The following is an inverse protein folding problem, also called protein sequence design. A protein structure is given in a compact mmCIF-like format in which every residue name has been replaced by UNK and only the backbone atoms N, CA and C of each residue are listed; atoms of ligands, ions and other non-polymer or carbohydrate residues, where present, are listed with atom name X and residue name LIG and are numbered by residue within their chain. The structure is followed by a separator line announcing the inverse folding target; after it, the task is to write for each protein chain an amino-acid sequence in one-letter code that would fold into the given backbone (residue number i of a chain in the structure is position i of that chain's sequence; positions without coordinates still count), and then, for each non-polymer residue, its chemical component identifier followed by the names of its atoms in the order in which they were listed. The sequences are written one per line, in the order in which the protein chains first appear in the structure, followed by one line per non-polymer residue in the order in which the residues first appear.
data_IF_237019154137
#
_entry.id   IF_237019154137
#
_cell.length_a   1.000
_cell.length_b   1.000
_cell.length_c   1.000
_cell.angle_alpha   90.00
_cell.angle_beta   90.00
_cell.angle_gamma   90.00
#
_symmetry.space_group_name_H-M   'P 1'
#
loop_
_entity.id
_entity.type
_entity.pdbx_description
1 polymer ?
#
# COMPACT_ATOMS: atom_id res chain seq x y z
N UNK A 1 0.74 -15.58 -34.41
CA UNK A 1 0.20 -13.73 -35.03
C UNK A 1 -0.61 -13.60 -33.74
N UNK A 2 -1.42 -14.56 -33.64
CA UNK A 2 -2.52 -14.10 -32.35
C UNK A 2 -2.35 -13.80 -30.89
N UNK A 3 -1.24 -14.39 -30.55
CA UNK A 3 -0.46 -13.95 -29.24
C UNK A 3 0.13 -13.22 -29.41
N UNK A 4 0.96 -12.46 -30.43
CA UNK A 4 1.42 -11.11 -30.39
C UNK A 4 0.62 -10.02 -30.51
N UNK A 5 -0.40 -10.34 -31.10
CA UNK A 5 -1.12 -9.23 -31.13
C UNK A 5 -2.03 -9.00 -29.85
N UNK A 6 -2.48 -10.06 -29.25
CA UNK A 6 -2.88 -9.97 -27.87
C UNK A 6 -2.71 -9.43 -26.90
N UNK A 7 -1.06 -9.46 -26.93
CA UNK A 7 0.13 -9.27 -26.00
C UNK A 7 0.33 -7.16 -26.23
N UNK A 8 0.39 -7.00 -27.58
CA UNK A 8 0.64 -5.69 -28.15
C UNK A 8 -0.58 -4.87 -28.15
N UNK A 9 -1.72 -5.63 -27.91
CA UNK A 9 -3.09 -4.92 -27.69
C UNK A 9 -3.09 -4.44 -26.20
N UNK A 10 -2.76 -5.28 -25.25
CA UNK A 10 -2.76 -5.31 -23.73
C UNK A 10 -2.09 -4.17 -23.55
N UNK A 11 -0.55 -4.44 -24.16
CA UNK A 11 0.41 -3.00 -23.35
C UNK A 11 0.08 -1.73 -24.01
N UNK A 12 -0.64 -1.93 -25.00
CA UNK A 12 -1.63 -0.65 -25.49
C UNK A 12 -2.55 -0.24 -24.45
N UNK A 13 -3.45 -0.50 -24.17
CA UNK A 13 -4.65 -0.24 -23.18
C UNK A 13 -4.18 -0.64 -21.81
N UNK A 14 -3.32 -1.25 -21.59
CA UNK A 14 -2.78 -1.22 -19.93
C UNK A 14 -1.67 0.12 -19.50
N UNK A 15 -0.92 0.25 -20.59
CA UNK A 15 0.04 1.31 -20.39
C UNK A 15 -0.29 2.38 -21.85
N UNK A 16 -0.14 2.21 -22.37
CA UNK A 16 -0.19 3.49 -23.69
C UNK A 16 -1.27 4.62 -23.09
N UNK A 17 -2.37 4.20 -23.20
CA UNK A 17 -3.56 5.29 -22.89
C UNK A 17 -3.23 5.53 -21.51
N UNK A 18 -3.45 4.89 -20.30
CA UNK A 18 -3.10 5.81 -19.13
C UNK A 18 -2.40 6.90 -19.36
N UNK A 19 -0.84 6.55 -19.68
CA UNK A 19 0.13 7.57 -20.11
C UNK A 19 -0.18 8.29 -21.19
N UNK A 20 -1.11 8.27 -22.34
CA UNK A 20 -1.76 8.93 -23.22
C UNK A 20 -2.19 9.96 -22.53
N UNK A 21 -3.23 9.62 -21.58
CA UNK A 21 -4.47 10.22 -20.68
C UNK A 21 -3.60 11.15 -20.10
N UNK A 22 -2.53 10.88 -19.48
CA UNK A 22 -1.66 11.78 -18.29
C UNK A 22 -0.92 12.74 -19.49
N UNK A 23 0.07 12.73 -20.63
CA UNK A 23 0.41 13.85 -21.62
C UNK A 23 -0.89 14.80 -21.54
N UNK A 24 -1.93 14.40 -21.80
CA UNK A 24 -3.57 15.15 -22.19
C UNK A 24 -3.29 16.01 -21.41
N UNK A 25 -3.80 15.10 -20.00
CA UNK A 25 -4.08 16.07 -19.09
C UNK A 25 -2.72 17.44 -18.00
N UNK A 26 -1.60 17.14 -18.54
CA UNK A 26 -0.73 17.93 -18.24
C UNK A 26 -0.71 18.88 -19.33
N UNK A 27 -0.67 18.71 -20.06
CA UNK A 27 -0.90 19.78 -21.75
C UNK A 27 -1.97 20.96 -21.46
N UNK A 28 -2.97 20.22 -20.93
CA UNK A 28 -4.05 20.81 -20.36
C UNK A 28 -4.26 22.07 -19.07
N UNK A 29 -2.99 21.72 -18.24
CA UNK A 29 -2.92 22.36 -17.35
C UNK A 29 -2.29 23.71 -17.16
N UNK A 30 -1.48 23.74 -18.65
CA UNK A 30 -1.49 25.49 -19.02
C UNK A 30 -2.49 26.19 -19.97
N UNK A 31 -2.47 27.70 -19.56
CA UNK A 31 -3.45 28.02 -20.17
C UNK A 31 -3.51 28.12 -21.87
N UNK A 32 -2.33 28.21 -22.29
CA UNK A 32 -2.31 28.07 -23.84
C UNK A 32 -2.83 26.30 -24.46
N UNK A 33 -2.96 25.47 -23.77
CA UNK A 33 -3.55 24.58 -24.18
C UNK A 33 -3.94 24.63 -25.54
N UNK A 34 -4.51 23.69 -26.73
CA UNK A 34 -5.02 23.33 -27.87
C UNK A 34 -6.58 23.38 -27.35
N UNK A 35 -7.23 24.52 -28.02
CA UNK A 35 -8.62 24.26 -27.40
C UNK A 35 -9.44 22.66 -27.81
N UNK A 36 -8.59 22.45 -29.19
CA UNK A 36 -9.52 20.80 -29.22
C UNK A 36 -9.57 19.56 -28.27
N UNK A 37 -8.47 20.14 -26.99
CA UNK A 37 -8.34 19.09 -26.33
C UNK A 37 -8.85 20.01 -24.86
N UNK A 38 -9.99 21.31 -25.05
CA UNK A 38 -10.24 21.24 -24.07
C UNK A 38 -12.10 20.70 -23.73
N UNK A 39 -12.26 19.41 -24.15
CA UNK A 39 -13.37 18.85 -24.32
C UNK A 39 -13.61 17.78 -22.58
N UNK A 40 -14.85 18.13 -22.33
CA UNK A 40 -15.08 17.10 -20.68
C UNK A 40 -14.90 15.68 -21.02
N UNK A 41 -15.12 15.41 -22.70
CA UNK A 41 -14.83 13.89 -22.90
C UNK A 41 -13.21 13.29 -22.30
N UNK A 42 -12.79 13.74 -22.47
CA UNK A 42 -11.15 13.65 -22.15
C UNK A 42 -11.24 13.40 -20.76
N UNK A 43 -12.02 14.15 -19.71
CA UNK A 43 -11.94 14.06 -18.27
C UNK A 43 -12.39 13.01 -18.15
N UNK A 44 -13.52 12.80 -18.06
CA UNK A 44 -14.80 11.59 -18.53
C UNK A 44 -13.75 10.17 -18.82
N UNK A 45 -13.10 9.77 -19.27
CA UNK A 45 -12.28 9.46 -20.17
C UNK A 45 -11.48 8.78 -19.45
N UNK A 46 -10.78 9.36 -18.61
CA UNK A 46 -9.29 9.20 -17.91
C UNK A 46 -10.08 9.11 -16.76
N UNK A 47 -11.23 9.02 -16.14
CA UNK A 47 -12.03 8.83 -14.54
C UNK A 47 -12.65 7.52 -15.18
N UNK A 48 -13.14 6.99 -16.03
CA UNK A 48 -13.87 6.00 -16.50
C UNK A 48 -12.81 4.90 -16.69
N UNK A 49 -11.82 5.28 -17.53
CA UNK A 49 -10.43 3.86 -17.93
C UNK A 49 -9.88 3.80 -17.05
N UNK A 50 -8.89 5.11 -16.52
CA UNK A 50 -8.70 4.92 -15.12
C UNK A 50 -8.71 4.09 -13.96
N UNK A 51 -10.59 4.39 -13.88
CA UNK A 51 -10.79 3.18 -12.48
C UNK A 51 -10.88 1.62 -13.24
N UNK A 52 -11.15 1.50 -14.11
CA UNK A 52 -11.24 0.32 -14.29
C UNK A 52 -9.53 -0.31 -14.26
N UNK A 53 -8.90 0.36 -15.05
CA UNK A 53 -7.58 -0.11 -14.96
C UNK A 53 -6.80 -0.20 -13.68
N UNK A 54 -7.38 0.51 -12.72
CA UNK A 54 -6.87 0.08 -11.15
C UNK A 54 -7.60 -0.77 -10.70
N UNK A 55 -8.86 -1.42 -10.63
CA UNK A 55 -9.84 -2.65 -10.29
C UNK A 55 -8.90 -3.45 -10.94
N UNK A 56 -8.69 -3.73 -12.43
CA UNK A 56 -8.01 -4.67 -12.77
C UNK A 56 -6.70 -4.89 -12.30
N UNK A 57 -5.69 -4.10 -12.20
CA UNK A 57 -4.67 -3.81 -11.37
C UNK A 57 -4.61 -4.91 -10.03
N UNK A 58 -6.09 -4.26 -9.38
CA UNK A 58 -6.21 -5.08 -7.98
C UNK A 58 -6.12 -6.50 -8.01
N UNK A 59 -7.36 -7.11 -8.78
CA UNK A 59 -7.65 -8.32 -9.11
C UNK A 59 -6.49 -8.98 -9.64
N UNK A 60 -6.40 -8.70 -10.92
CA UNK A 60 -5.44 -9.62 -11.82
C UNK A 60 -4.08 -9.75 -11.68
N UNK A 61 -3.17 -8.80 -9.98
CA UNK A 61 -1.93 -9.37 -10.17
C UNK A 61 -1.60 -10.00 -8.80
N UNK A 62 -2.77 -10.69 -7.93
CA UNK A 62 -2.70 -11.11 -6.72
C UNK A 62 -2.66 -10.00 -5.63
N UNK A 63 -2.91 -9.17 -5.89
CA UNK A 63 -2.68 -7.63 -4.95
C UNK A 63 -4.37 -7.82 -4.13
N UNK A 64 -4.81 -9.25 -4.12
CA UNK A 64 -6.59 -9.21 -3.95
C UNK A 64 -5.93 -10.34 -2.66
N UNK A 65 -5.15 -10.27 -2.38
CA UNK A 65 -5.05 -11.61 -1.44
C UNK A 65 -5.08 -10.68 0.46
N UNK A 66 -5.79 -11.10 1.00
CA UNK A 66 -5.65 -10.38 2.37
C UNK A 66 -4.72 -10.79 3.23
N UNK A 67 -4.45 -10.04 3.95
CA UNK A 67 -2.64 -9.74 4.67
C UNK A 67 -2.82 -10.83 5.73
N UNK A 68 -3.87 -11.78 5.89
CA UNK A 68 -4.03 -13.35 6.66
C UNK A 68 -4.16 -14.69 6.44
N UNK A 69 -3.94 -14.37 4.66
CA UNK A 69 -4.02 -15.49 3.81
C UNK A 69 -2.07 -15.18 3.32
N UNK A 70 -1.18 -16.87 3.64
CA UNK A 70 -0.30 -17.05 3.18
C UNK A 70 0.05 -16.34 1.33
N UNK A 71 1.10 -16.13 0.96
CA UNK A 71 1.74 -15.73 -0.52
C UNK A 71 1.67 -16.83 -0.80
N UNK A 72 1.15 -17.40 -2.36
CA UNK A 72 1.78 -18.24 -3.08
C UNK A 72 2.41 -18.28 -4.32
N UNK A 73 2.82 -17.01 -4.68
CA UNK A 73 3.98 -16.35 -5.94
C UNK A 73 5.10 -15.60 -5.55
N UNK A 74 6.16 -15.90 -5.48
CA UNK A 74 7.44 -15.25 -5.04
C UNK A 74 7.42 -13.67 -5.93
N UNK A 75 7.05 -12.57 -4.93
CA UNK A 75 7.16 -11.29 -5.28
C UNK A 75 5.63 -10.27 -5.44
N UNK A 76 4.78 -11.30 -4.79
CA UNK A 76 3.11 -10.97 -4.49
C UNK A 76 3.04 -10.32 -3.37
N UNK A 77 2.46 -9.05 -3.19
CA UNK A 77 1.70 -8.18 -1.85
C UNK A 77 0.90 -8.71 -1.81
N UNK A 78 0.05 -8.32 -0.15
CA UNK A 78 -1.02 -8.54 -0.09
C UNK A 78 -1.47 -6.98 -0.32
N UNK A 79 -3.11 -6.87 0.05
CA UNK A 79 -3.59 -5.61 -0.83
C UNK A 79 -3.28 -4.66 -0.32
N UNK A 80 -3.33 -3.57 -0.92
CA UNK A 80 -2.60 -2.53 -0.03
C UNK A 80 -4.19 -1.85 0.37
N UNK A 81 -5.23 -2.09 0.85
CA UNK A 81 -6.61 -1.80 1.02
C UNK A 81 -7.27 -3.13 1.34
N UNK A 82 -7.78 -2.71 2.49
CA UNK A 82 -7.79 -4.09 3.66
C UNK A 82 -9.78 -4.44 3.27
N UNK A 83 -9.51 -5.47 2.98
CA UNK A 83 -10.90 -6.14 2.23
C UNK A 83 -12.28 -5.87 2.73
N UNK A 84 -12.17 -6.37 4.35
CA UNK A 84 -13.20 -5.80 4.92
C UNK A 84 -14.24 -3.99 4.89
N UNK A 85 -13.32 -3.62 4.66
CA UNK A 85 -13.39 -1.57 4.73
C UNK A 85 -13.36 -1.18 3.25
N UNK A 86 -12.87 -2.10 2.35
CA UNK A 86 -12.78 -1.48 0.84
C UNK A 86 -14.24 -1.07 0.27
N UNK A 87 -15.42 -1.65 1.09
CA UNK A 87 -16.58 -0.67 0.29
C UNK A 87 -16.75 0.99 0.75
N UNK A 88 -15.93 0.87 2.41
CA UNK A 88 -15.81 2.41 2.80
C UNK A 88 -14.92 3.49 1.85
N UNK A 89 -13.72 2.98 1.30
CA UNK A 89 -12.60 3.25 0.31
C UNK A 89 -13.63 3.81 -0.67
N UNK A 90 -14.11 2.48 -1.33
CA UNK A 90 -14.31 3.11 -3.23
C UNK A 90 -15.75 3.52 -2.95
N UNK A 91 -16.65 3.83 -1.69
CA UNK A 91 -17.70 5.13 -1.58
C UNK A 91 -17.49 6.22 -1.77
N UNK A 92 -16.49 6.32 -0.81
CA UNK A 92 -15.84 7.65 -1.00
C UNK A 92 -15.05 8.41 -1.73
N UNK A 93 -14.65 7.69 -2.54
CA UNK A 93 -13.62 7.52 -3.66
C UNK A 93 -14.70 7.63 -5.24
N UNK A 94 -15.76 6.91 -5.05
CA UNK A 94 -16.97 6.47 -5.81
C UNK A 94 -17.69 8.35 -5.91
N UNK A 95 -17.82 8.49 -4.68
CA UNK A 95 -18.35 10.46 -4.78
C UNK A 95 -17.41 11.58 -5.22
N UNK A 96 -16.02 11.27 -4.73
CA UNK A 96 -14.98 11.97 -5.45
C UNK A 96 -14.89 12.26 -6.87
N UNK A 97 -14.83 11.09 -7.74
CA UNK A 97 -15.35 10.89 -8.89
C UNK A 97 -16.16 11.48 -9.41
N UNK A 98 -17.61 11.09 -9.00
CA UNK A 98 -18.53 11.64 -9.12
C UNK A 98 -18.37 13.45 -9.38
N UNK A 99 -17.93 14.10 -8.10
CA UNK A 99 -17.52 15.57 -7.74
C UNK A 99 -16.53 15.44 -8.94
N UNK A 100 -15.50 15.41 -9.29
CA UNK A 100 -14.64 15.75 -10.30
C UNK A 100 -15.49 15.71 -12.16
N UNK A 101 -16.30 14.59 -12.00
CA UNK A 101 -16.91 14.83 -13.49
C UNK A 101 -17.74 15.36 -13.52
N UNK A 102 -18.86 16.14 -12.38
CA UNK A 102 -19.39 17.18 -12.46
C UNK A 102 -19.03 18.40 -12.67
N UNK A 103 -17.57 18.49 -12.38
CA UNK A 103 -16.90 19.94 -12.39
C UNK A 103 -16.47 19.99 -13.78
N UNK A 104 -16.30 18.92 -14.19
CA UNK A 104 -15.79 18.82 -16.19
C UNK A 104 -17.14 19.23 -17.05
N UNK A 105 -18.05 18.35 -16.95
CA UNK A 105 -19.15 18.65 -17.42
C UNK A 105 -19.99 19.51 -17.50
N UNK A 106 -20.14 19.99 -16.22
CA UNK A 106 -21.04 20.81 -16.45
C UNK A 106 -20.75 22.65 -16.07
N UNK A 107 -20.37 23.03 -17.83
CA UNK A 107 -19.49 23.98 -18.24
C UNK A 107 -20.21 25.32 -17.95
N UNK A 108 -22.18 25.42 -18.12
CA UNK A 108 -22.95 26.39 -17.62
C UNK A 108 -22.79 27.35 -16.38
N UNK A 109 -22.96 28.62 -15.43
CA UNK A 109 -22.74 28.95 -14.62
C UNK A 109 -23.42 27.86 -13.60
N UNK A 110 -22.96 27.69 -11.97
CA UNK A 110 -23.08 26.40 -10.88
C UNK A 110 -23.79 27.84 -9.77
N UNK A 111 -24.65 27.30 -9.41
CA UNK A 111 -24.99 27.96 -7.94
C UNK A 111 -23.80 27.92 -6.75
N UNK A 112 -23.22 28.75 -5.82
CA UNK A 112 -22.13 29.07 -5.58
C UNK A 112 -22.01 27.95 -4.39
N UNK A 113 -23.42 27.32 -3.73
CA UNK A 113 -22.73 26.28 -2.64
C UNK A 113 -22.60 25.35 -3.15
N UNK A 114 -23.46 24.82 -4.25
CA UNK A 114 -23.34 23.05 -5.50
C UNK A 114 -21.98 23.27 -6.04
N UNK A 115 -21.12 24.40 -6.50
CA UNK A 115 -19.73 24.61 -6.94
C UNK A 115 -18.53 24.18 -5.67
N UNK A 116 -18.98 24.73 -4.71
CA UNK A 116 -18.14 24.79 -3.12
C UNK A 116 -18.47 23.14 -2.88
N UNK A 117 -19.31 22.46 -2.80
CA UNK A 117 -19.82 21.17 -2.44
C UNK A 117 -19.13 20.30 -3.54
N UNK A 118 -19.18 20.27 -4.86
CA UNK A 118 -18.56 19.69 -5.72
C UNK A 118 -16.51 19.81 -5.24
N UNK A 119 -16.39 21.28 -5.57
CA UNK A 119 -14.95 21.31 -5.10
C UNK A 119 -14.63 20.75 -3.66
N UNK A 120 -15.10 20.67 -2.19
CA UNK A 120 -15.09 20.02 -1.29
C UNK A 120 -15.05 18.10 -1.40
N UNK A 121 -16.04 17.54 -2.26
CA UNK A 121 -15.83 16.70 -2.65
C UNK A 121 -14.45 16.03 -3.66
N UNK A 122 -14.13 16.81 -4.33
CA UNK A 122 -12.70 16.19 -5.27
C UNK A 122 -11.52 17.01 -3.95
N UNK A 123 -11.44 17.76 -2.71
CA UNK A 123 -10.72 17.96 -1.73
C UNK A 123 -10.49 16.06 -1.18
N UNK A 124 -12.00 16.14 -0.70
CA UNK A 124 -11.92 15.03 -0.07
C UNK A 124 -11.22 13.69 -1.08
N UNK A 125 -11.13 13.21 -1.79
CA UNK A 125 -10.65 12.39 -3.31
C UNK A 125 -8.97 13.00 -3.76
N UNK A 126 -8.53 14.25 -3.25
CA UNK A 126 -7.26 14.08 -3.55
C UNK A 126 -6.56 14.07 -1.83
N UNK A 127 -7.08 14.13 -1.02
CA UNK A 127 -7.25 13.63 0.22
C UNK A 127 -6.58 11.69 0.48
N UNK A 128 -7.89 11.22 -0.34
CA UNK A 128 -7.70 9.64 -0.75
C UNK A 128 -6.87 9.30 -1.03
N UNK A 129 -6.44 10.18 -2.31
CA UNK A 129 -5.63 9.49 -3.34
C UNK A 129 -4.31 10.32 -2.51
N UNK A 130 -3.83 10.95 -2.15
CA UNK A 130 -2.40 11.21 -1.50
C UNK A 130 -2.21 10.14 -0.76
N UNK A 131 -2.73 9.46 0.61
CA UNK A 131 -2.99 8.51 1.13
C UNK A 131 -2.72 7.68 0.43
N UNK A 132 -3.60 7.35 -0.42
CA UNK A 132 -3.10 6.03 -1.27
C UNK A 132 -1.77 5.92 -2.40
N UNK A 133 -1.45 7.13 -2.89
CA UNK A 133 0.42 7.23 -2.88
C UNK A 133 0.82 6.85 -1.84
N UNK A 134 0.71 7.31 -0.91
CA UNK A 134 1.58 7.07 0.07
C UNK A 134 2.06 5.70 0.61
N UNK A 135 0.88 5.06 0.96
CA UNK A 135 0.61 3.30 1.05
C UNK A 135 1.44 2.57 0.04
N UNK A 136 1.35 3.25 -1.49
CA UNK A 136 2.23 2.69 -2.17
C UNK A 136 3.70 2.75 -2.28
N UNK A 137 4.24 3.75 -2.19
CA UNK A 137 5.36 4.25 -2.22
C UNK A 137 6.71 3.09 -1.72
N UNK A 138 6.28 2.25 -0.82
CA UNK A 138 7.04 1.33 -0.46
C UNK A 138 7.48 0.36 -1.41
N UNK A 139 7.07 -0.34 -2.55
CA UNK A 139 6.85 -1.23 -3.12
C UNK A 139 6.97 -0.33 -4.81
N UNK A 140 7.70 0.66 -5.01
CA UNK A 140 7.78 1.58 -6.80
C UNK A 140 8.86 0.53 -7.39
N UNK A 141 9.25 -0.27 -7.17
CA UNK A 141 9.97 -0.97 -7.93
C UNK A 141 9.22 -2.21 -8.51
N UNK A 142 8.04 -2.60 -7.74
CA UNK A 142 6.91 -3.27 -8.66
C UNK A 142 6.47 -2.30 -9.86
N UNK A 143 6.66 -3.00 -10.93
CA UNK A 143 5.55 -2.37 -12.26
C UNK A 143 4.49 -1.99 -11.97
N UNK A 144 3.78 -3.21 -11.64
CA UNK A 144 2.04 -2.78 -11.12
C UNK A 144 1.28 -1.72 -10.18
N UNK A 145 2.84 -1.75 -8.91
CA UNK A 145 2.34 -0.28 -7.83
C UNK A 145 2.40 0.92 -8.90
N UNK A 146 3.44 1.28 -9.06
CA UNK A 146 3.74 1.95 -10.46
C UNK A 146 2.18 2.28 -11.20
N UNK A 147 1.88 1.40 -12.18
CA UNK A 147 0.71 1.97 -13.04
C UNK A 147 -0.85 2.27 -12.37
N UNK A 148 -0.46 1.23 -10.53
CA UNK A 148 -1.92 1.88 -9.95
C UNK A 148 -1.96 2.97 -9.59
N UNK A 149 -0.38 4.02 -9.82
CA UNK A 149 -0.36 5.13 -9.44
C UNK A 149 -0.90 6.44 -10.23
N UNK A 150 -0.85 5.85 -11.69
CA UNK A 150 -1.52 6.63 -12.89
C UNK A 150 -2.30 7.14 -13.09
N UNK A 151 -3.45 6.57 -12.39
CA UNK A 151 -4.79 7.14 -12.03
C UNK A 151 -4.83 8.03 -11.27
N UNK A 152 -4.61 8.10 -9.71
CA UNK A 152 -4.03 9.25 -8.52
C UNK A 152 -4.11 10.10 -9.20
N UNK A 153 -2.40 10.05 -9.97
CA UNK A 153 -1.97 10.89 -10.58
C UNK A 153 -2.49 11.57 -11.69
N UNK A 154 -3.03 10.93 -12.71
CA UNK A 154 -4.02 11.93 -13.27
C UNK A 154 -5.43 12.85 -12.56
N UNK A 155 -6.10 11.91 -11.48
CA UNK A 155 -6.93 12.81 -10.99
C UNK A 155 -6.53 14.03 -10.05
N UNK A 156 -5.50 14.12 -9.48
CA UNK A 156 -4.57 15.31 -8.98
C UNK A 156 -4.10 16.27 -9.91
N UNK A 157 -3.76 16.13 -11.27
CA UNK A 157 -4.34 16.66 -12.51
C UNK A 157 -4.90 17.64 -12.49
N UNK A 158 -5.74 16.56 -12.66
CA UNK A 158 -7.31 17.15 -13.59
C UNK A 158 -8.15 17.89 -12.35
N UNK A 159 -8.13 17.69 -10.88
CA UNK A 159 -8.45 18.68 -9.79
C UNK A 159 -8.14 19.39 -9.50
N UNK A 160 -6.73 19.64 -10.14
CA UNK A 160 -6.19 21.63 -10.11
C UNK A 160 -6.54 22.24 -10.98
N UNK A 161 -6.54 21.39 -12.27
CA UNK A 161 -7.11 22.16 -13.35
C UNK A 161 -8.58 22.65 -12.93
N UNK A 162 -9.26 21.55 -12.49
CA UNK A 162 -10.87 22.09 -12.59
C UNK A 162 -11.62 23.23 -11.73
N UNK A 163 -10.62 22.97 -10.23
CA UNK A 163 -10.82 23.48 -9.36
C UNK A 163 -10.63 25.03 -9.43
N UNK A 164 -9.07 25.14 -10.14
CA UNK A 164 -9.60 26.30 -10.55
C UNK A 164 -10.10 27.05 -11.95
N UNK A 165 -10.20 26.34 -12.74
CA UNK A 165 -11.00 27.16 -13.23
C UNK A 165 -12.65 27.30 -13.24
N UNK A 166 -12.98 26.22 -12.15
CA UNK A 166 -14.22 26.29 -11.41
C UNK A 166 -14.30 27.65 -10.37
N UNK A 167 -13.42 28.30 -10.03
CA UNK A 167 -12.98 29.30 -8.47
C UNK A 167 -12.79 30.28 -9.76
N UNK A 168 -12.32 30.73 -10.40
CA UNK A 168 -12.36 31.61 -11.83
C UNK A 168 -13.76 32.26 -12.04
N UNK A 169 -13.91 31.34 -12.69
CA UNK A 169 -15.56 31.71 -13.24
C UNK A 169 -16.44 31.87 -12.13
N UNK A 170 -16.56 31.51 -10.99
CA UNK A 170 -17.51 31.44 -9.62
C UNK A 170 -16.98 33.48 -9.48
N UNK A 171 -15.46 33.56 -8.89
CA UNK A 171 -15.02 35.15 -8.82
C UNK A 171 -15.64 35.94 -9.66
N UNK A 172 -15.74 35.97 -10.90
CA UNK A 172 -15.92 36.47 -12.31
C UNK A 172 -17.08 36.48 -12.27
N UNK A 173 -18.36 35.86 -11.32
CA UNK A 173 -20.19 36.18 -11.13
C UNK A 173 -20.39 37.07 -10.17
N UNK A 174 -19.38 36.77 -8.87
CA UNK A 174 -19.87 37.28 -7.64
C UNK A 174 -19.04 38.50 -8.14
N UNK A 175 -17.83 39.01 -8.66
CA UNK A 175 -17.71 40.65 -8.94
C UNK A 175 -18.70 41.44 -9.27
N UNK A 176 -19.52 40.66 -10.59
CA UNK A 176 -20.66 41.44 -11.44
C UNK A 176 -21.77 41.77 -10.81
N UNK A 177 -22.43 41.16 -9.40
CA UNK A 177 -23.23 40.97 -8.77
C UNK A 177 -23.40 41.85 -7.77
N UNK A 178 -24.79 42.55 -7.85
CA UNK A 178 -25.18 43.77 -6.74
C UNK A 178 -24.62 43.44 -5.07
N UNK A 179 -24.72 44.89 -4.70
CA UNK A 179 -23.65 44.54 -2.72
C UNK A 179 -24.87 44.23 -2.12
N UNK A 180 -24.35 43.20 -0.95
CA UNK A 180 -25.06 43.31 -0.04
C UNK A 180 -24.64 43.35 0.93
N UNK A 181 -25.60 43.56 2.33
CA UNK A 181 -25.48 44.24 3.28
C UNK A 181 -25.48 42.95 4.50
N UNK A 182 -25.17 43.09 5.64
CA UNK A 182 -24.70 42.07 6.49
C UNK A 182 -23.90 41.12 6.31
N UNK A 183 -24.40 40.08 7.23
CA UNK A 183 -23.36 38.33 6.61
C UNK A 183 -23.08 38.20 5.71
N UNK A 184 -24.29 38.27 4.77
CA UNK A 184 -24.25 38.22 3.36
C UNK A 184 -22.62 39.07 2.62
N UNK A 185 -22.87 40.32 2.69
CA UNK A 185 -21.98 41.13 2.59
C UNK A 185 -20.64 40.54 3.06
N UNK A 186 -20.47 40.52 4.01
CA UNK A 186 -19.02 39.67 4.86
C UNK A 186 -18.67 37.97 3.89
N UNK A 187 -19.76 37.35 3.68
CA UNK A 187 -19.17 36.12 3.09
C UNK A 187 -18.97 36.33 1.36
N UNK A 188 -19.81 37.39 0.64
CA UNK A 188 -19.58 38.16 -0.47
C UNK A 188 -18.13 38.32 -0.43
N UNK A 189 -17.80 39.49 0.04
CA UNK A 189 -16.50 40.15 0.20
C UNK A 189 -15.54 39.00 0.68
N UNK A 190 -15.29 37.27 1.32
CA UNK A 190 -14.47 36.63 0.89
C UNK A 190 -14.54 35.86 -0.07
N UNK A 191 -15.39 35.45 -0.64
CA UNK A 191 -16.12 35.07 -2.01
C UNK A 191 -15.54 35.53 -3.20
N UNK A 192 -15.53 37.04 -2.81
CA UNK A 192 -14.97 38.18 -4.40
C UNK A 192 -13.36 37.58 -4.62
N UNK A 193 -12.55 37.04 -3.29
CA UNK A 193 -11.15 36.53 -3.86
C UNK A 193 -11.28 35.04 -4.00
N UNK A 194 -10.14 35.12 -5.04
CA UNK A 194 -10.17 33.26 -5.10
C UNK A 194 -9.93 32.36 -4.30
N UNK A 195 -8.43 33.07 -2.80
CA UNK A 195 -8.31 32.40 -2.04
C UNK A 195 -9.73 31.94 -1.07
N UNK A 196 -10.77 32.85 -0.75
CA UNK A 196 -11.99 32.58 0.27
C UNK A 196 -12.79 31.13 -0.75
N UNK A 197 -12.67 31.33 -1.94
CA UNK A 197 -13.11 30.05 -2.37
C UNK A 197 -12.11 28.85 -1.93
N UNK A 198 -11.40 28.39 -2.14
CA UNK A 198 -10.13 27.73 -1.58
C UNK A 198 -10.87 27.05 -0.12
N UNK A 199 -10.72 28.32 1.05
CA UNK A 199 -11.01 28.09 2.12
C UNK A 199 -12.36 27.34 2.21
N UNK A 200 -13.36 28.58 1.97
CA UNK A 200 -14.74 27.78 2.15
C UNK A 200 -14.69 26.73 1.42
N UNK A 201 -14.63 26.11 0.01
CA UNK A 201 -14.74 24.73 -0.14
C UNK A 201 -13.88 23.78 0.70
N UNK A 202 -12.73 24.47 1.26
CA UNK A 202 -12.09 23.46 2.60
C UNK A 202 -12.67 23.35 3.63
N UNK A 203 -13.70 24.28 4.16
CA UNK A 203 -14.45 24.50 5.59
C UNK A 203 -15.51 23.07 4.67
N UNK A 204 -16.01 23.05 3.88
CA UNK A 204 -17.22 22.29 3.34
C UNK A 204 -17.14 21.07 3.11
N UNK A 205 -15.67 20.89 3.17
CA UNK A 205 -15.59 18.84 3.17
C UNK A 205 -16.01 18.47 4.28
N UNK A 206 -15.81 19.31 5.40
CA UNK A 206 -16.10 18.64 6.71
C UNK A 206 -17.45 18.43 6.69
N UNK A 207 -18.81 19.01 6.62
CA UNK A 207 -19.67 18.55 6.66
C UNK A 207 -20.09 17.28 5.67
N UNK A 208 -19.42 17.70 4.70
CA UNK A 208 -19.83 16.38 3.24
C UNK A 208 -18.98 14.96 4.03
N UNK A 209 -18.13 15.14 4.59
CA UNK A 209 -17.46 13.88 4.94
C UNK A 209 -18.44 13.52 6.26
N UNK A 210 -18.62 14.12 7.03
CA UNK A 210 -20.05 13.61 7.79
C UNK A 210 -21.01 12.89 7.57
N UNK A 211 -21.60 13.42 6.50
CA UNK A 211 -22.39 13.25 6.04
C UNK A 211 -22.40 11.86 5.02
N UNK A 212 -21.51 11.52 4.50
CA UNK A 212 -20.87 10.61 3.91
C UNK A 212 -20.26 8.93 4.97
N UNK A 213 -19.60 9.72 5.87
CA UNK A 213 -19.52 9.05 7.33
C UNK A 213 -20.99 7.89 8.07
N UNK A 214 -22.42 8.98 8.08
CA UNK A 214 -23.44 8.92 8.60
C UNK A 214 -24.10 7.69 7.75
N UNK A 215 -23.55 7.87 6.20
CA UNK A 215 -24.43 6.95 5.31
C UNK A 215 -23.71 5.47 5.12
N UNK A 216 -22.30 5.66 5.39
CA UNK A 216 -21.36 4.09 5.81
C UNK A 216 -21.84 3.94 7.00
N UNK A 217 -21.97 4.19 8.31
CA UNK A 217 -22.44 3.76 9.40
C UNK A 217 -23.58 3.27 9.26
N UNK A 218 -24.45 4.29 8.54
CA UNK A 218 -26.20 2.92 8.39
C UNK A 218 -25.66 2.18 7.57
N UNK A 219 -24.57 1.78 6.66
CA UNK A 219 -24.68 0.91 5.99
C UNK A 219 -23.88 -0.37 6.65
N UNK A 220 -23.67 -0.22 8.09
CA UNK A 220 -22.65 -0.98 8.66
C UNK A 220 -21.45 -1.26 8.72
N UNK A 221 -20.53 -0.21 8.16
CA UNK A 221 -19.10 0.07 8.57
C UNK A 221 -18.91 0.99 9.71
N UNK A 222 -17.98 0.91 10.37
CA UNK A 222 -17.50 1.23 11.49
C UNK A 222 -16.69 2.83 11.03
N UNK A 223 -17.34 3.73 12.17
CA UNK A 223 -16.42 4.97 11.33
C UNK A 223 -15.11 5.30 11.19
N UNK A 224 -13.92 4.67 11.79
CA UNK A 224 -12.40 4.20 11.89
C UNK A 224 -12.48 3.56 10.21
N UNK A 225 -13.26 2.79 10.11
CA UNK A 225 -13.01 1.89 8.82
C UNK A 225 -11.87 2.61 7.46
N UNK A 226 -12.14 3.98 7.42
CA UNK A 226 -11.03 4.89 5.95
C UNK A 226 -9.98 4.37 6.53
N UNK A 227 -9.49 4.68 8.10
CA UNK A 227 -8.44 3.98 8.59
C UNK A 227 -7.97 3.27 8.80
N UNK A 228 -8.44 2.40 9.01
CA UNK A 228 -8.49 0.73 8.79
C UNK A 228 -8.38 0.15 7.59
N UNK A 229 -8.86 0.48 6.71
CA UNK A 229 -8.40 0.43 5.06
C UNK A 229 -7.00 0.55 4.61
N UNK A 230 -6.44 0.97 5.39
CA UNK A 230 -4.76 1.34 4.83
C UNK A 230 -4.10 0.71 6.42
N UNK A 231 -4.52 0.31 7.29
CA UNK A 231 -3.58 -0.07 8.33
C UNK A 231 -3.89 -1.73 8.71
N UNK A 232 -4.77 -2.20 8.51
CA UNK A 232 -5.14 -3.22 8.54
C UNK A 232 -5.28 -4.14 7.38
N UNK A 233 -3.78 -3.71 7.08
CA UNK A 233 -2.88 -4.21 5.35
C UNK A 233 -1.56 -5.20 6.17
N UNK A 234 -0.62 -5.47 5.35
CA UNK A 234 0.41 -6.08 5.06
C UNK A 234 1.51 -5.71 4.08
N UNK A 235 2.82 -5.73 4.18
CA UNK A 235 3.17 -4.95 3.39
C UNK A 235 3.57 -3.51 2.70
N UNK A 236 2.71 -3.09 3.03
CA UNK A 236 2.56 -1.43 2.57
C UNK A 236 2.87 -0.37 3.71
N UNK A 237 2.79 0.74 3.49
CA UNK A 237 3.62 1.95 4.13
C UNK A 237 3.09 2.88 5.33
N UNK A 238 1.77 2.65 5.43
CA UNK A 238 0.77 2.41 6.26
C UNK A 238 0.37 0.69 7.49
N UNK A 239 0.72 -0.13 6.80
CA UNK A 239 0.22 -1.73 6.86
C UNK A 239 0.53 -1.69 8.91
N UNK A 240 -0.06 -2.13 9.47
CA UNK A 240 0.58 -2.36 10.95
C UNK A 240 0.62 -3.80 10.85
N UNK A 241 -0.35 -5.16 10.36
CA UNK A 241 -0.62 -6.51 10.59
C UNK A 241 0.71 -7.10 9.75
N UNK A 242 1.15 -8.20 10.78
CA UNK A 242 2.04 -9.19 10.17
C UNK A 242 1.51 -10.00 9.50
N UNK A 243 1.71 -10.31 8.20
CA UNK A 243 1.11 -11.56 7.74
C UNK A 243 1.86 -12.63 8.06
N UNK A 244 1.10 -14.72 7.32
CA UNK A 244 1.68 -15.48 7.84
C UNK A 244 2.76 -15.80 7.11
N UNK A 245 3.52 -16.68 7.40
CA UNK A 245 4.88 -17.13 6.60
C UNK A 245 4.25 -17.23 4.98
N UNK A 246 5.12 -17.01 4.10
CA UNK A 246 4.73 -17.34 2.50
C UNK A 246 4.79 -18.77 2.39
N UNK A 247 4.63 -19.37 1.19
CA UNK A 247 3.78 -21.44 1.19
C UNK A 247 5.24 -21.48 0.36
N UNK A 248 6.10 -20.84 -0.27
CA UNK A 248 6.96 -21.25 -1.05
C UNK A 248 8.12 -22.22 0.21
N UNK A 249 8.20 -21.92 1.48
CA UNK A 249 9.21 -22.27 2.46
C UNK A 249 9.15 -23.99 2.04
N UNK A 250 9.65 -24.62 0.75
CA UNK A 250 10.77 -25.81 0.56
C UNK A 250 11.69 -25.11 1.67
N UNK A 251 12.02 -25.70 2.63
CA UNK A 251 13.31 -25.92 3.05
C UNK A 251 13.47 -25.79 4.40
N UNK A 252 12.89 -24.92 5.22
CA UNK A 252 13.47 -25.10 6.93
C UNK A 252 12.30 -24.99 7.73
N UNK A 253 11.79 -26.00 8.43
CA UNK A 253 11.00 -25.99 9.46
C UNK A 253 11.00 -25.03 10.30
N UNK A 254 12.14 -25.11 10.92
CA UNK A 254 12.44 -23.68 11.76
C UNK A 254 11.52 -22.16 11.70
N UNK A 255 11.56 -22.10 10.33
CA UNK A 255 10.94 -21.50 9.36
C UNK A 255 9.35 -21.38 9.56
N UNK A 256 9.46 -22.69 9.08
CA UNK A 256 7.98 -23.00 9.28
C UNK A 256 6.84 -22.79 10.67
N UNK A 257 7.67 -23.25 11.72
CA UNK A 257 7.60 -23.08 12.90
C UNK A 257 7.41 -22.05 13.81
N UNK A 258 8.19 -20.84 13.58
CA UNK A 258 8.65 -19.52 13.67
C UNK A 258 7.24 -18.83 13.29
N UNK A 259 6.75 -19.35 12.17
CA UNK A 259 5.67 -18.71 11.41
C UNK A 259 4.16 -18.93 11.60
N UNK A 260 4.19 -20.24 11.82
CA UNK A 260 2.90 -20.99 11.88
C UNK A 260 2.29 -21.28 13.48
N UNK A 261 3.35 -21.27 14.04
CA UNK A 261 2.52 -21.19 15.73
C UNK A 261 1.99 -20.13 15.99
N UNK A 262 1.42 -20.67 17.68
CA UNK A 262 0.49 -19.38 18.04
C UNK A 262 1.88 -18.45 18.41
N UNK A 263 1.01 -17.17 18.39
CA UNK A 263 2.06 -15.78 18.45
C UNK A 263 3.01 -15.82 19.81
N UNK A 264 1.92 -16.09 21.10
CA UNK A 264 2.34 -16.28 22.72
C UNK A 264 3.26 -17.05 22.73
N UNK A 265 3.27 -18.32 21.54
CA UNK A 265 4.28 -19.26 22.23
C UNK A 265 5.45 -19.19 21.53
N UNK A 266 5.59 -18.79 20.18
CA UNK A 266 6.46 -19.11 19.32
C UNK A 266 7.17 -17.62 18.99
N UNK A 267 6.42 -16.45 19.60
CA UNK A 267 7.09 -15.74 19.99
C UNK A 267 7.81 -14.69 18.26
N UNK A 268 7.23 -14.32 17.33
CA UNK A 268 7.79 -14.20 16.16
C UNK A 268 7.95 -12.78 16.36
N UNK A 269 9.42 -11.82 15.80
CA UNK A 269 10.18 -10.90 16.28
C UNK A 269 10.27 -10.18 15.13
N UNK A 270 10.47 -10.39 14.00
CA UNK A 270 10.55 -9.39 13.08
C UNK A 270 10.87 -10.47 11.84
N UNK A 271 10.46 -9.64 10.49
CA UNK A 271 10.69 -10.02 9.25
C UNK A 271 12.16 -10.00 8.76
N UNK A 272 13.09 -10.96 8.58
CA UNK A 272 14.54 -11.48 7.97
C UNK A 272 14.31 -11.91 6.38
N UNK A 273 15.82 -12.07 5.80
CA UNK A 273 15.83 -12.19 4.35
C UNK A 273 16.35 -13.17 4.37
N UNK A 274 16.24 -14.25 3.88
CA UNK A 274 16.70 -15.92 3.67
C UNK A 274 16.93 -16.01 2.05
N UNK A 275 18.12 -16.02 1.32
CA UNK A 275 18.08 -16.00 -0.04
C UNK A 275 17.56 -15.31 -0.58
N UNK A 276 17.19 -14.18 -0.82
CA UNK A 276 16.16 -13.64 -1.29
C UNK A 276 14.76 -13.34 -0.44
N UNK A 277 14.58 -13.72 0.05
CA UNK A 277 13.02 -14.39 0.75
C UNK A 277 12.97 -13.44 1.78
N UNK A 278 11.43 -12.92 2.02
CA UNK A 278 11.03 -12.51 3.47
C UNK A 278 10.49 -13.89 4.03
N UNK A 279 10.80 -13.98 5.16
CA UNK A 279 10.67 -14.84 6.30
C UNK A 279 10.29 -14.37 7.45
N UNK A 280 9.29 -15.17 8.40
CA UNK A 280 9.06 -14.27 9.86
C UNK A 280 10.54 -15.58 10.92
N UNK A 281 10.87 -14.61 11.37
CA UNK A 281 12.18 -14.62 12.22
C UNK A 281 11.40 -14.45 13.78
N UNK A 282 12.40 -15.68 14.51
CA UNK A 282 12.28 -15.43 15.88
C UNK A 282 13.51 -16.25 16.57
N UNK A 283 13.76 -15.72 17.90
CA UNK A 283 15.05 -15.91 18.34
C UNK A 283 15.48 -17.73 18.26
N UNK A 284 14.65 -18.54 18.46
CA UNK A 284 15.17 -19.84 18.29
C UNK A 284 15.84 -20.15 16.81
N UNK A 285 15.05 -19.52 15.89
CA UNK A 285 16.05 -19.36 13.99
C UNK A 285 16.99 -19.24 14.15
N UNK A 286 17.22 -17.92 14.45
CA UNK A 286 17.99 -17.14 14.66
C UNK A 286 19.51 -17.62 15.58
N UNK A 287 19.33 -18.57 17.08
CA UNK A 287 20.40 -19.09 17.43
C UNK A 287 20.37 -20.08 16.57
N UNK A 288 19.72 -21.24 15.91
CA UNK A 288 20.04 -22.12 15.42
C UNK A 288 21.21 -21.99 14.11
N UNK A 289 20.76 -20.32 12.92
CA UNK A 289 20.84 -20.28 12.39
C UNK A 289 22.97 -20.04 12.58
N UNK A 290 23.02 -19.29 13.84
CA UNK A 290 24.54 -18.72 14.44
C UNK A 290 24.88 -19.70 14.66
N UNK A 291 24.17 -21.44 15.30
CA UNK A 291 25.33 -21.97 15.43
C UNK A 291 25.49 -23.18 14.32
N UNK A 292 24.98 -22.54 13.37
CA UNK A 292 25.23 -23.55 11.89
C UNK A 292 26.29 -22.63 11.33
N UNK A 293 26.51 -21.41 11.19
CA UNK A 293 27.27 -20.74 11.10
C UNK A 293 28.30 -20.76 12.05
N UNK A 294 28.66 -20.73 13.07
CA UNK A 294 29.76 -20.84 13.99
C UNK A 294 30.38 -22.62 13.55
N UNK A 295 29.78 -23.31 13.43
CA UNK A 295 29.87 -24.66 12.85
C UNK A 295 30.62 -24.75 11.59
N UNK A 296 29.84 -24.23 10.73
CA UNK A 296 30.48 -24.46 9.31
C UNK A 296 32.33 -23.26 9.44
N UNK A 297 32.45 -22.08 10.34
CA UNK A 297 33.53 -21.47 10.13
C UNK A 297 34.42 -22.21 10.99
N UNK A 298 34.16 -23.38 12.06
CA UNK A 298 35.58 -23.63 13.27
C UNK A 298 35.71 -25.47 12.58
N UNK A 299 34.28 -25.94 12.39
CA UNK A 299 34.60 -27.53 11.83
C UNK A 299 33.77 -27.37 10.85
N UNK A 300 34.18 -27.34 9.33
CA UNK A 300 33.57 -27.61 8.13
C UNK A 300 33.48 -29.22 7.77
N UNK A 301 33.87 -29.97 8.30
CA UNK A 301 33.55 -31.39 7.66
C UNK A 301 32.32 -31.66 8.82
N UNK A 302 32.51 -31.22 10.53
CA UNK A 302 31.36 -31.51 11.07
C UNK A 302 29.87 -31.04 10.50
N UNK A 303 30.14 -29.77 9.82
CA UNK A 303 29.15 -29.00 9.35
C UNK A 303 28.47 -29.78 8.22
N UNK A 304 29.20 -30.49 7.32
CA UNK A 304 28.71 -31.03 6.53
C UNK A 304 28.07 -32.48 6.67
N UNK A 305 28.47 -32.83 7.67
CA UNK A 305 27.57 -33.98 8.21
C UNK A 305 26.48 -34.15 8.84
N UNK A 306 26.27 -32.84 10.08
CA UNK A 306 25.04 -31.74 10.28
C UNK A 306 24.28 -31.29 9.04
N UNK A 307 24.79 -30.72 8.27
CA UNK A 307 24.03 -30.95 7.05
C UNK A 307 23.06 -31.84 6.37
N UNK A 308 24.18 -32.65 6.04
CA UNK A 308 23.56 -33.97 5.62
C UNK A 308 22.49 -34.72 6.21
N UNK A 309 22.30 -34.91 7.68
CA UNK A 309 21.69 -35.28 8.55
C UNK A 309 20.10 -34.73 8.45
N UNK A 310 20.24 -33.38 8.56
CA UNK A 310 19.65 -32.29 8.56
C UNK A 310 18.39 -31.95 7.03
N UNK A 311 19.09 -32.53 5.95
CA UNK A 311 19.00 -32.40 4.54
C UNK A 311 17.97 -33.96 4.48
N UNK A 312 18.17 -34.74 5.17
CA UNK A 312 17.72 -36.06 5.23
C UNK A 312 16.58 -36.13 6.27
N UNK A 313 16.58 -36.21 6.87
CA UNK A 313 15.53 -36.21 8.49
C UNK A 313 14.67 -34.70 8.35
N UNK A 314 15.50 -33.50 8.21
CA UNK A 314 14.67 -32.09 8.89
C UNK A 314 13.37 -31.44 7.46
N UNK A 315 13.90 -31.95 6.16
CA UNK A 315 13.34 -31.29 5.29
C UNK A 315 11.84 -32.15 4.83
N UNK A 316 11.86 -33.70 5.09
CA UNK A 316 10.57 -34.21 5.22
C UNK A 316 9.78 -33.52 6.55
N UNK A 317 10.34 -33.30 7.87
CA UNK A 317 9.63 -32.72 8.62
C UNK A 317 8.90 -31.25 8.30
N UNK A 318 9.41 -30.55 7.59
CA UNK A 318 8.40 -29.39 7.09
C UNK A 318 7.59 -29.42 6.73
N UNK A 319 7.54 -30.22 5.53
CA UNK A 319 6.10 -30.93 5.18
C UNK A 319 5.19 -31.31 5.84
N UNK A 320 5.22 -31.99 6.96
CA UNK A 320 4.12 -32.54 7.95
C UNK A 320 3.37 -31.32 9.03
N UNK A 321 4.60 -30.33 8.38
CA UNK A 321 4.09 -29.10 9.91
C UNK A 321 2.50 -28.17 8.88
N UNK A 322 1.58 -29.10 9.11
CA UNK A 322 0.47 -28.21 8.15
C UNK A 322 -0.35 -27.66 9.10
N UNK A 323 -0.17 -27.40 10.57
CA UNK A 323 -1.14 -26.99 11.67
C UNK A 323 -0.26 -26.11 12.74
N UNK A 324 -0.92 -24.77 13.12
CA UNK A 324 -0.59 -24.09 14.49
C UNK A 324 0.06 -25.32 15.69
N UNK A 325 -0.72 -26.37 15.62
CA UNK A 325 -1.15 -27.34 16.82
C UNK A 325 0.94 -27.87 16.73
N UNK A 326 0.72 -28.61 15.01
CA UNK A 326 1.97 -28.68 15.45
C UNK A 326 3.13 -28.17 15.21
N UNK A 327 3.03 -27.03 14.80
CA UNK A 327 4.11 -25.80 14.53
C UNK A 327 4.25 -25.70 16.06
N UNK A 328 3.58 -25.46 17.19
CA UNK A 328 3.77 -25.59 18.80
C UNK A 328 4.62 -26.82 19.36
N UNK A 329 4.10 -27.96 18.94
CA UNK A 329 4.95 -29.10 19.31
C UNK A 329 6.53 -28.94 18.86
N UNK A 330 6.94 -28.76 17.68
CA UNK A 330 8.00 -28.87 17.35
C UNK A 330 9.02 -27.63 17.73
N UNK A 331 8.57 -26.61 18.06
CA UNK A 331 8.81 -25.40 18.78
C UNK A 331 8.94 -26.09 20.35
N UNK A 332 8.55 -26.75 21.11
CA UNK A 332 8.47 -27.35 22.16
C UNK A 332 9.37 -28.27 22.04
N UNK A 333 9.42 -29.21 21.19
CA UNK A 333 10.84 -29.99 20.81
C UNK A 333 12.25 -29.79 20.67
N UNK A 334 12.39 -28.20 20.73
CA UNK A 334 13.28 -27.79 19.76
C UNK A 334 14.27 -26.67 21.16
N UNK A 335 12.97 -27.07 21.89
CA UNK A 335 13.88 -26.04 23.23
C UNK A 335 14.88 -26.25 23.82
N UNK A 336 15.03 -27.33 24.06
CA UNK A 336 16.52 -28.31 24.65
C UNK A 336 17.25 -28.06 23.67
N UNK A 337 17.43 -28.34 22.24
CA UNK A 337 18.14 -27.79 21.60
C UNK A 337 19.16 -26.43 21.61
N UNK A 338 17.90 -25.66 21.26
CA UNK A 338 17.96 -24.27 21.73
C UNK A 338 19.41 -23.90 22.67
N UNK A 339 18.89 -24.45 23.90
CA UNK A 339 19.82 -24.35 24.96
C UNK A 339 21.02 -24.87 25.04
N UNK A 340 21.37 -25.76 24.34
CA UNK A 340 23.00 -26.55 24.11
C UNK A 340 23.21 -25.66 22.74
N UNK A 341 22.80 -25.18 21.89
CA UNK A 341 22.83 -24.02 20.74
C UNK A 341 23.82 -22.92 21.41
N UNK A 342 22.78 -22.28 22.23
CA UNK A 342 23.36 -21.08 22.99
C UNK A 342 24.49 -21.74 24.26
N UNK A 343 24.49 -22.55 24.55
CA UNK A 343 25.68 -22.99 25.42
C UNK A 343 26.91 -23.12 24.95
N UNK A 344 27.29 -23.54 23.24
CA UNK A 344 27.89 -23.69 22.58
C UNK A 344 28.07 -22.39 21.79
N UNK A 345 27.44 -21.65 21.31
CA UNK A 345 27.54 -19.95 20.94
C UNK A 345 28.11 -19.23 22.38
N UNK A 346 27.81 -19.22 23.16
CA UNK A 346 28.43 -18.77 24.43
C UNK A 346 29.80 -19.00 24.74
N UNK A 347 30.32 -20.90 24.80
CA UNK A 347 31.47 -20.73 24.80
C UNK A 347 32.58 -20.99 23.81
N UNK A 348 32.43 -20.56 22.47
CA UNK A 348 33.21 -20.67 21.37
C UNK A 348 32.57 -19.46 20.61
N UNK A 349 32.03 -18.61 20.62
CA UNK A 349 31.88 -17.56 20.41
C UNK A 349 32.12 -16.47 20.89
N UNK A 350 33.31 -15.17 20.55
CA UNK A 350 33.79 -13.97 21.06
C UNK A 350 32.23 -13.28 21.74
N UNK A 351 31.31 -13.11 20.39
CA UNK A 351 30.28 -11.90 20.80
C UNK A 351 28.82 -12.96 20.32
N UNK A 352 28.42 -13.65 21.10
CA UNK A 352 27.27 -14.65 20.34
C UNK A 352 26.01 -13.59 20.43
N UNK A 353 25.79 -12.66 21.05
CA UNK A 353 24.45 -12.29 20.81
C UNK A 353 24.59 -11.33 19.87
N UNK A 354 25.47 -10.37 19.22
CA UNK A 354 25.92 -10.25 18.34
C UNK A 354 25.82 -10.66 16.77
N UNK A 355 26.22 -11.71 16.88
CA UNK A 355 26.50 -13.14 15.94
C UNK A 355 24.04 -13.77 15.76
N UNK A 356 24.02 -13.76 17.02
CA UNK A 356 22.28 -14.10 17.17
C UNK A 356 21.46 -12.92 16.45
N UNK A 357 21.80 -11.54 16.67
CA UNK A 357 21.21 -10.40 16.27
C UNK A 357 21.29 -9.72 14.70
N UNK A 358 22.37 -10.40 14.35
CA UNK A 358 22.05 -10.40 12.97
C UNK A 358 22.16 -11.02 11.62
N UNK A 359 21.33 -12.40 12.11
CA UNK A 359 21.28 -13.62 11.34
C UNK A 359 19.64 -12.41 10.97
N UNK A 360 20.00 -13.23 9.22
CA UNK A 360 18.62 -12.77 8.64
C UNK A 360 18.30 -11.48 8.28
N UNK A 361 18.96 -10.77 9.12
CA UNK A 361 19.19 -9.35 8.61
C UNK A 361 20.11 -8.63 7.12
N UNK A 362 20.10 -9.47 6.30
CA UNK A 362 20.47 -9.23 4.90
C UNK A 362 21.70 -8.55 5.03
N UNK A 363 22.62 -7.95 5.82
CA UNK A 363 24.08 -7.45 6.65
C UNK A 363 25.08 -8.56 7.25
N UNK A 364 26.06 -8.42 6.95
CA UNK A 364 27.55 -9.03 7.19
C UNK A 364 27.92 -8.60 8.75
N UNK A 365 28.42 -9.43 9.51
CA UNK A 365 29.04 -9.16 10.65
C UNK A 365 29.78 -8.19 10.39
N UNK A 366 30.82 -8.04 9.77
CA UNK A 366 31.98 -6.83 9.04
C UNK A 366 30.89 -4.82 9.10
N UNK A 367 29.42 -5.60 8.57
CA UNK A 367 29.23 -3.91 8.47
C UNK A 367 28.89 -3.26 9.68
N UNK A 368 28.61 -3.81 10.86
CA UNK A 368 28.56 -3.56 12.30
C UNK A 368 29.81 -2.92 13.23
N UNK A 369 31.17 -3.91 13.13
CA UNK A 369 31.89 -3.32 13.60
C UNK A 369 32.33 -1.71 12.95
N UNK A 370 32.09 -1.57 11.61
CA UNK A 370 32.38 -0.53 10.98
C UNK A 370 31.20 0.24 11.14
N UNK A 371 30.62 0.33 11.54
CA UNK A 371 29.17 1.31 12.59
C UNK A 371 29.57 1.81 14.17
N UNK A 372 30.27 1.01 14.74
CA UNK A 372 30.59 1.00 15.83
C UNK A 372 32.10 1.42 16.00
N UNK A 373 32.82 1.40 15.51
CA UNK A 373 33.74 2.57 15.29
C UNK A 373 34.00 3.43 14.29
N UNK A 374 32.87 4.34 14.25
CA UNK A 374 32.96 5.78 13.60
C UNK A 374 31.67 6.22 14.53
#
# INVERSE_FOLDING_TARGET
MDAIFIWSSALVICVGLPLFFTVINVIRLFENAPKELDRPLFDVLTVVIGSLLSVFDLDGLGLGVEYDVPLTVHGEFHTPIAGEYRFSFFFLFFIAMVCIVLLSVITKRKPPLFAAMLIAGVYMGNVLDILLVIQLLKNMDNFFTVMMLVFPMNYMLMSVRLIRREIKAQTGYLSNSAEKSGFMGWLNKLLTKSLGWYLISFVAMIPLLAVMLLILVLFGQRPDSIVKAFTETADWTFSQQIPPPPDYSQGHYLCTVAAGGHAKLVKPQRMGLRRGDKIVVNRQLCVANAFEELIQDKLPRFHKCVRSFYDKHGYPISQHISTKLRADVVYILMKPLEFIFIAVLYMFDADPESRIAMQYTGKKCTDLTNFMKG
#
